data_IF_517067280591
#
_entry.id   IF_517067280591
#
_cell.length_a   1.000
_cell.length_b   1.000
_cell.length_c   1.000
_cell.angle_alpha   90.00
_cell.angle_beta   90.00
_cell.angle_gamma   90.00
#
_symmetry.space_group_name_H-M   'P 1'
#
loop_
_entity.id
_entity.type
_entity.pdbx_description
1 polymer ?
#
# COMPACT_ATOMS: atom_id res chain seq x y z
N UNK A 1 -0.49 -1.26 -31.31
CA UNK A 1 -0.97 -1.81 -30.44
C UNK A 1 -0.95 -1.08 -29.22
N UNK A 2 -1.85 -0.31 -28.39
CA UNK A 2 -1.96 0.11 -26.94
C UNK A 2 -1.50 -1.07 -25.93
N UNK A 3 -0.90 -0.98 -25.37
CA UNK A 3 -0.53 -1.93 -24.19
C UNK A 3 -1.23 -1.30 -23.02
N UNK A 4 -1.93 -2.52 -22.38
CA UNK A 4 -3.11 -1.66 -21.47
C UNK A 4 -2.38 -1.25 -20.18
N UNK A 5 -2.83 -0.08 -20.02
CA UNK A 5 -2.30 1.02 -19.03
C UNK A 5 -2.37 0.44 -17.66
N UNK A 6 -1.65 0.00 -16.54
CA UNK A 6 -1.28 -0.38 -15.02
C UNK A 6 -0.68 0.72 -14.46
N UNK A 7 -1.02 1.27 -13.85
CA UNK A 7 -0.13 2.33 -12.81
C UNK A 7 -1.47 2.72 -11.81
N UNK A 8 -0.88 2.89 -10.48
CA UNK A 8 -0.72 3.04 -8.87
C UNK A 8 -0.14 3.76 -8.54
N UNK A 9 -0.93 5.11 -7.95
CA UNK A 9 -0.15 6.03 -7.09
C UNK A 9 -0.95 6.35 -5.86
N UNK A 10 -0.41 5.68 -4.77
CA UNK A 10 -0.66 6.19 -3.39
C UNK A 10 0.18 7.04 -2.53
N UNK A 11 -0.77 7.56 -2.10
CA UNK A 11 0.23 8.35 -0.52
C UNK A 11 -0.69 7.61 1.17
N UNK A 12 0.04 7.14 1.94
CA UNK A 12 -0.73 6.74 2.88
C UNK A 12 0.63 6.56 4.14
N UNK A 13 0.09 5.96 5.24
CA UNK A 13 1.25 5.94 6.34
C UNK A 13 1.27 4.20 6.55
N UNK A 14 2.19 3.95 6.82
CA UNK A 14 3.09 2.71 6.80
C UNK A 14 2.47 2.34 8.26
N UNK A 15 1.32 1.16 8.53
CA UNK A 15 1.20 0.55 9.61
C UNK A 15 1.43 -0.43 10.56
N UNK A 16 2.49 -1.20 10.31
CA UNK A 16 4.01 -1.87 10.88
C UNK A 16 5.47 -1.57 10.21
N UNK A 17 6.10 -1.94 10.97
CA UNK A 17 7.64 -1.88 10.17
C UNK A 17 7.58 -3.14 9.20
N UNK A 18 8.14 -2.52 8.16
CA UNK A 18 8.17 -3.23 7.14
C UNK A 18 8.97 -4.53 7.06
N UNK A 19 8.41 -5.41 6.26
CA UNK A 19 9.19 -7.10 6.30
C UNK A 19 9.97 -6.69 5.31
N UNK A 20 11.16 -7.34 5.29
CA UNK A 20 12.05 -7.64 4.72
C UNK A 20 12.33 -9.06 3.68
N UNK A 21 12.00 -9.93 2.63
CA UNK A 21 11.80 -11.05 2.62
C UNK A 21 12.86 -11.24 1.10
N UNK A 22 13.96 -11.71 1.10
CA UNK A 22 14.86 -12.50 0.27
C UNK A 22 14.86 -13.49 -0.14
N UNK A 23 14.55 -14.20 -1.06
CA UNK A 23 14.85 -15.50 -1.54
C UNK A 23 15.81 -15.47 -2.19
N UNK A 24 16.38 -17.09 -2.00
CA UNK A 24 18.00 -17.17 -2.66
C UNK A 24 17.80 -17.24 -4.18
N UNK A 25 17.98 -16.46 -5.22
CA UNK A 25 18.14 -16.34 -6.80
C UNK A 25 17.23 -15.43 -7.04
N UNK A 26 16.52 -14.66 -6.14
CA UNK A 26 15.44 -13.39 -6.08
C UNK A 26 16.05 -12.40 -5.72
N UNK A 27 15.57 -10.97 -6.59
CA UNK A 27 15.59 -9.82 -5.66
C UNK A 27 14.84 -9.50 -4.69
N UNK A 28 15.37 -8.96 -3.51
CA UNK A 28 14.62 -8.36 -2.10
C UNK A 28 13.95 -8.02 -2.60
N UNK A 29 12.95 -7.98 -1.94
CA UNK A 29 10.68 -7.59 -1.74
C UNK A 29 10.68 -7.19 0.04
N UNK A 30 10.10 -5.89 -0.12
CA UNK A 30 10.13 -5.36 0.98
C UNK A 30 8.94 -5.41 0.86
N UNK A 31 7.79 -5.81 2.20
CA UNK A 31 6.20 -5.98 2.36
C UNK A 31 6.09 -4.89 3.32
N UNK A 32 5.01 -3.88 2.96
CA UNK A 32 4.45 -3.44 4.22
C UNK A 32 2.90 -3.10 3.84
N UNK A 33 2.06 -2.88 4.92
CA UNK A 33 0.54 -2.39 5.10
C UNK A 33 0.46 -0.83 4.61
N UNK A 34 -0.63 -0.38 3.88
CA UNK A 34 -0.61 0.80 3.89
C UNK A 34 -1.67 1.34 3.93
N UNK A 35 -1.91 2.21 5.36
CA UNK A 35 -3.01 2.73 4.79
C UNK A 35 -3.53 4.20 4.29
N UNK A 36 -4.40 4.50 3.41
CA UNK A 36 -4.86 5.56 3.03
C UNK A 36 -6.49 6.01 3.49
N UNK A 37 -6.82 7.20 3.15
CA UNK A 37 -7.79 7.88 4.15
C UNK A 37 -8.32 8.80 2.84
N UNK A 38 -9.95 8.50 2.91
CA UNK A 38 -10.48 9.45 2.17
C UNK A 38 -11.21 9.86 2.76
N UNK A 39 -11.23 11.22 2.22
CA UNK A 39 -12.22 12.81 2.75
C UNK A 39 -12.75 12.78 1.91
N UNK A 40 -14.21 12.15 1.99
CA UNK A 40 -15.06 12.32 1.28
C UNK A 40 -15.57 14.21 2.20
N UNK A 41 -16.22 15.16 1.37
CA UNK A 41 -17.01 16.32 2.43
C UNK A 41 -18.71 15.93 1.60
N UNK A 42 -19.37 15.23 2.35
CA UNK A 42 -20.66 15.76 2.12
C UNK A 42 -20.96 16.81 2.32
N UNK A 43 -21.59 17.77 1.87
CA UNK A 43 -22.09 19.35 2.23
C UNK A 43 -22.97 18.60 3.92
N UNK A 44 -23.02 20.30 3.88
CA UNK A 44 -22.91 20.36 5.62
C UNK A 44 -22.92 19.31 6.45
N UNK A 45 -22.32 18.60 6.82
CA UNK A 45 -21.49 17.86 8.58
C UNK A 45 -20.27 18.28 8.54
N UNK A 46 -20.25 18.90 10.22
CA UNK A 46 -19.57 19.50 10.71
C UNK A 46 -18.01 18.53 10.90
N UNK A 47 -16.99 19.20 10.51
CA UNK A 47 -15.72 18.13 10.37
C UNK A 47 -15.55 17.32 11.87
N UNK A 48 -16.06 16.65 12.00
CA UNK A 48 -15.56 15.16 12.86
C UNK A 48 -13.89 15.16 12.93
N UNK A 49 -13.39 15.91 13.99
CA UNK A 49 -12.13 15.88 13.52
C UNK A 49 -11.47 14.11 13.86
N UNK A 50 -11.10 14.03 12.69
CA UNK A 50 -10.60 12.31 12.46
C UNK A 50 -9.68 12.09 13.57
N UNK A 51 -10.16 11.16 14.16
CA UNK A 51 -9.45 10.00 15.19
C UNK A 51 -7.98 10.17 15.34
N UNK A 52 -7.03 10.40 15.72
CA UNK A 52 -5.87 10.37 16.07
C UNK A 52 -5.82 8.84 15.72
N UNK A 53 -5.19 8.18 14.82
CA UNK A 53 -4.89 6.54 14.64
C UNK A 53 -3.60 6.52 14.96
N UNK A 54 -3.16 6.49 16.02
CA UNK A 54 -1.59 6.23 17.10
C UNK A 54 -0.92 5.21 16.15
N UNK A 55 0.14 5.35 16.25
CA UNK A 55 1.20 4.41 15.66
C UNK A 55 1.78 4.52 14.20
N UNK A 56 1.63 5.92 13.31
CA UNK A 56 1.90 5.37 12.20
C UNK A 56 3.54 6.26 12.31
N UNK A 57 4.24 4.97 11.88
CA UNK A 57 5.88 5.82 11.41
C UNK A 57 6.59 6.66 10.78
N UNK A 58 6.05 6.98 9.47
CA UNK A 58 6.09 7.80 8.60
C UNK A 58 4.87 7.83 7.36
N UNK A 59 4.86 8.94 6.68
CA UNK A 59 4.17 9.11 5.68
C UNK A 59 4.84 8.76 4.27
N UNK A 60 4.26 8.16 2.94
CA UNK A 60 5.19 7.75 2.27
C UNK A 60 4.25 7.43 0.87
N UNK A 61 4.30 8.09 -0.18
CA UNK A 61 4.14 8.04 -1.74
C UNK A 61 5.00 6.74 -2.37
N UNK A 62 4.26 5.84 -2.91
CA UNK A 62 3.78 4.68 -3.67
C UNK A 62 3.34 5.12 -4.63
N UNK A 63 4.41 4.02 -6.02
CA UNK A 63 4.02 4.41 -7.40
C UNK A 63 4.63 2.93 -7.60
N UNK A 64 3.55 2.26 -8.50
CA UNK A 64 3.75 0.93 -9.08
C UNK A 64 2.56 0.54 -9.90
N UNK A 65 2.70 -1.05 -9.81
CA UNK A 65 1.70 -1.44 -10.93
C UNK A 65 0.92 -2.23 -9.76
N UNK A 66 -0.65 -2.61 -10.24
CA UNK A 66 -1.16 -3.40 -9.85
C UNK A 66 -1.21 -4.85 -10.30
N UNK A 67 -0.82 -6.02 -9.28
CA UNK A 67 -0.89 -7.29 -9.48
C UNK A 67 -1.27 -8.34 -8.68
N UNK A 68 -2.41 -9.19 -9.15
CA UNK A 68 -3.06 -9.90 -8.86
C UNK A 68 -3.10 -11.61 -8.83
N UNK A 69 -3.01 -12.02 -7.24
CA UNK A 69 -2.56 -13.21 -6.90
C UNK A 69 -3.29 -13.98 -5.76
N UNK A 70 -3.39 -15.03 -5.89
CA UNK A 70 -3.84 -15.79 -4.93
C UNK A 70 -3.13 -16.57 -3.49
N UNK A 71 -3.37 -16.25 -2.19
CA UNK A 71 -2.92 -17.28 -1.32
C UNK A 71 -4.10 -17.95 -0.76
N UNK A 72 -3.52 -19.10 -0.05
CA UNK A 72 -4.24 -20.13 1.10
C UNK A 72 -3.92 -19.09 2.54
N UNK A 73 -4.43 -18.90 2.95
CA UNK A 73 -4.85 -18.83 4.71
C UNK A 73 -4.46 -19.76 5.34
N UNK A 74 -4.28 -19.42 6.51
CA UNK A 74 -4.11 -20.31 7.57
C UNK A 74 -5.24 -22.12 8.24
N UNK A 75 -6.39 -21.22 7.58
CA UNK A 75 -7.63 -21.76 7.72
C UNK A 75 -8.20 -22.86 6.45
N UNK A 76 -6.75 -22.97 5.52
CA UNK A 76 -6.96 -23.67 4.24
C UNK A 76 -8.28 -22.79 2.88
N UNK A 77 -8.60 -21.40 3.51
CA UNK A 77 -9.43 -20.89 2.25
C UNK A 77 -8.44 -19.98 1.23
N UNK A 78 -8.94 -20.24 0.10
CA UNK A 78 -8.13 -19.42 -1.07
C UNK A 78 -8.70 -17.80 -1.12
N UNK A 79 -8.08 -17.21 -1.05
CA UNK A 79 -8.06 -15.74 -1.08
C UNK A 79 -7.34 -14.61 -2.28
N UNK A 80 -8.35 -13.91 -3.11
CA UNK A 80 -7.64 -13.03 -3.85
C UNK A 80 -6.55 -11.90 -3.41
N UNK A 81 -5.29 -11.92 -3.33
CA UNK A 81 -4.47 -10.79 -2.97
C UNK A 81 -4.37 -10.23 -4.38
N UNK A 82 -4.97 -8.44 -4.02
CA UNK A 82 -5.08 -7.15 -4.69
C UNK A 82 -2.89 -6.88 -4.17
N UNK A 83 -1.89 -7.08 -5.00
CA UNK A 83 -0.60 -6.64 -4.23
C UNK A 83 -0.36 -5.36 -5.38
N UNK A 84 0.58 -4.03 -4.85
CA UNK A 84 1.40 -3.17 -5.34
C UNK A 84 2.30 -3.23 -5.54
N UNK A 85 2.86 -3.75 -6.49
CA UNK A 85 4.23 -4.03 -7.18
C UNK A 85 4.94 -2.76 -7.63
N UNK A 86 5.09 -1.95 -6.13
CA UNK A 86 6.43 -0.77 -6.50
C UNK A 86 7.60 -1.02 -7.47
N UNK A 87 7.43 -0.06 -8.48
CA UNK A 87 8.70 -0.11 -9.57
C UNK A 87 10.05 -0.13 -8.77
N UNK A 88 11.74 -0.39 -9.47
CA UNK A 88 12.66 0.12 -9.24
C UNK A 88 13.00 1.45 -8.38
N UNK A 89 12.14 2.37 -8.84
CA UNK A 89 12.21 3.89 -8.30
C UNK A 89 11.50 4.18 -8.13
N UNK A 90 11.45 5.11 -6.60
CA UNK A 90 10.33 6.00 -5.78
C UNK A 90 9.37 5.22 -5.47
N UNK A 91 9.74 4.86 -3.82
CA UNK A 91 9.17 5.02 -2.92
C UNK A 91 9.59 6.44 -2.15
N UNK A 92 8.87 7.43 -2.38
CA UNK A 92 9.79 8.46 -1.34
C UNK A 92 8.95 8.85 -0.38
N UNK A 93 9.93 8.66 0.60
CA UNK A 93 9.53 8.81 2.16
C UNK A 93 9.45 10.64 2.05
N UNK A 94 8.22 10.69 2.30
CA UNK A 94 7.50 12.43 2.35
C UNK A 94 7.82 12.77 3.43
N UNK A 95 9.27 13.72 4.16
CA UNK A 95 9.01 14.23 5.40
C UNK A 95 7.78 15.28 5.35
N UNK A 96 7.10 14.90 7.18
CA UNK A 96 6.49 15.98 7.17
C UNK A 96 7.13 16.85 8.18
#
# INVERSE_FOLDING_TARGET
LVSAMNRVQLLGRVGQDPIMRQVEGKNPVTIFSLATNEMWRTGDSEVGQGGESARAICRIFVEGKIDYGEYTDKNNVRRQATTIIAGKEKSIKVPI
#
